data_IF_055041605543
#
_entry.id   IF_055041605543
#
_cell.length_a   1.000
_cell.length_b   1.000
_cell.length_c   1.000
_cell.angle_alpha   90.00
_cell.angle_beta   90.00
_cell.angle_gamma   90.00
#
_symmetry.space_group_name_H-M   'P 1'
#
loop_
_entity.id
_entity.type
_entity.pdbx_description
1 polymer ?
#
# COMPACT_ATOMS: atom_id res chain seq x y z
N UNK A 1 -2.78 4.39 15.72
CA UNK A 1 -2.86 2.77 15.25
C UNK A 1 -1.96 1.14 16.33
N UNK A 2 -2.02 1.05 17.37
CA UNK A 2 -1.83 0.01 18.12
C UNK A 2 -1.68 -1.37 17.73
N UNK A 3 -2.60 -1.59 17.31
CA UNK A 3 -3.33 -3.05 17.12
C UNK A 3 -4.05 -3.33 16.19
N UNK A 4 -4.37 -3.92 15.00
CA UNK A 4 -4.80 -4.05 13.91
C UNK A 4 -5.30 -5.73 13.34
N UNK A 5 -6.75 -5.56 13.35
CA UNK A 5 -7.61 -6.81 13.33
C UNK A 5 -6.82 -7.59 11.64
N UNK A 6 -6.94 -8.65 11.23
CA UNK A 6 -7.09 -8.83 10.11
C UNK A 6 -7.66 -10.31 10.17
N UNK A 7 -8.15 -11.09 9.33
CA UNK A 7 -8.62 -12.26 9.10
C UNK A 7 -8.09 -13.31 8.17
N UNK A 8 -7.73 -14.77 7.77
CA UNK A 8 -7.11 -15.21 6.88
C UNK A 8 -8.39 -15.94 6.30
N UNK A 9 -8.23 -16.23 5.12
CA UNK A 9 -9.11 -17.40 4.65
C UNK A 9 -8.28 -18.27 3.81
N UNK A 10 -8.87 -20.00 4.15
CA UNK A 10 -7.83 -21.03 3.70
C UNK A 10 -8.90 -21.68 3.04
N UNK A 11 -8.65 -21.96 1.69
CA UNK A 11 -8.93 -22.76 0.67
C UNK A 11 -8.56 -23.71 0.34
N UNK A 12 -9.19 -24.73 0.14
CA UNK A 12 -8.49 -26.24 -0.20
C UNK A 12 -9.66 -27.34 -0.86
N UNK A 13 -8.28 -28.29 -1.83
CA UNK A 13 -9.49 -29.11 -2.55
C UNK A 13 -9.79 -30.24 -1.36
N UNK A 14 -11.03 -30.38 -1.85
CA UNK A 14 -11.52 -31.79 -0.63
C UNK A 14 -10.66 -33.12 -0.82
N UNK A 15 -10.02 -33.61 -2.18
CA UNK A 15 -9.41 -34.47 -2.11
C UNK A 15 -7.76 -34.24 -1.83
N UNK A 16 -7.53 -32.87 -1.28
CA UNK A 16 -6.24 -32.57 -0.94
C UNK A 16 -6.28 -31.90 0.05
N UNK A 17 -6.47 -31.73 0.98
CA UNK A 17 -6.81 -30.93 1.99
C UNK A 17 -5.55 -30.57 2.51
N UNK A 18 -4.23 -31.27 2.63
CA UNK A 18 -3.05 -30.68 2.77
C UNK A 18 -2.26 -29.86 2.26
N UNK A 19 -2.80 -29.48 0.57
CA UNK A 19 -2.77 -28.30 0.00
C UNK A 19 -3.65 -27.01 0.08
N UNK A 20 -3.06 -26.29 0.48
CA UNK A 20 -3.97 -25.37 0.85
C UNK A 20 -3.55 -24.22 -0.11
N UNK A 21 -4.52 -22.83 -0.22
CA UNK A 21 -4.06 -21.39 -0.70
C UNK A 21 -5.01 -20.57 0.56
N UNK A 22 -4.19 -19.90 0.54
CA UNK A 22 -4.05 -18.54 2.12
C UNK A 22 -4.37 -17.14 1.44
N UNK A 23 -5.45 -16.74 2.15
CA UNK A 23 -5.47 -14.98 1.80
C UNK A 23 -5.41 -14.36 2.84
N UNK A 24 -5.50 -12.88 3.09
CA UNK A 24 -5.38 -12.19 3.87
C UNK A 24 -6.49 -10.93 3.64
N UNK A 25 -7.88 -11.27 4.05
CA UNK A 25 -8.74 -10.11 4.07
C UNK A 25 -8.13 -8.91 5.39
N UNK A 26 -7.65 -7.95 4.72
CA UNK A 26 -7.12 -6.98 5.49
C UNK A 26 -7.75 -5.51 5.61
N UNK A 27 -9.18 -5.78 6.72
CA UNK A 27 -9.18 -4.59 7.03
C UNK A 27 -8.74 -3.44 7.72
N UNK A 28 -9.15 -2.49 7.96
CA UNK A 28 -8.85 -1.40 8.86
C UNK A 28 -9.90 -0.39 9.58
N UNK A 29 -10.57 -0.72 10.62
CA UNK A 29 -11.31 -0.26 11.25
C UNK A 29 -11.63 1.16 11.07
N UNK A 30 -12.49 1.84 10.89
CA UNK A 30 -12.86 2.96 10.53
C UNK A 30 -12.21 3.43 9.71
N UNK A 31 -11.72 2.60 8.75
CA UNK A 31 -11.09 3.37 7.34
C UNK A 31 -11.57 2.92 6.22
N UNK A 32 -11.42 1.90 6.13
CA UNK A 32 -12.08 0.52 5.04
C UNK A 32 -13.69 0.75 4.54
N UNK A 33 -13.96 0.81 3.50
CA UNK A 33 -15.00 1.07 2.40
C UNK A 33 -15.81 0.11 3.27
N UNK A 34 -15.78 -1.07 3.35
CA UNK A 34 -16.10 -2.80 3.28
C UNK A 34 -16.20 -2.69 4.98
N UNK A 35 -16.01 -1.64 5.97
CA UNK A 35 -15.62 -1.83 7.46
C UNK A 35 -17.24 -1.62 7.93
N UNK A 36 -17.97 -3.25 8.19
CA UNK A 36 -19.20 -3.00 9.04
C UNK A 36 -19.72 -3.61 9.92
N UNK A 37 -20.45 -3.41 11.20
CA UNK A 37 -20.58 -4.11 11.90
C UNK A 37 -20.91 -6.00 12.06
N UNK A 38 -21.18 -6.13 10.83
CA UNK A 38 -21.43 -7.71 10.07
C UNK A 38 -20.37 -8.41 9.72
N UNK A 39 -19.03 -7.98 9.46
CA UNK A 39 -17.83 -8.28 9.25
C UNK A 39 -17.63 -10.02 8.46
N UNK A 40 -17.41 -10.16 10.11
CA UNK A 40 -16.99 -11.42 10.40
C UNK A 40 -18.61 -12.51 9.78
N UNK A 41 -19.79 -11.92 10.49
CA UNK A 41 -20.66 -12.96 10.01
C UNK A 41 -20.80 -13.11 8.42
N UNK A 42 -20.48 -11.92 7.71
CA UNK A 42 -20.31 -11.87 6.21
C UNK A 42 -18.81 -13.29 5.50
N UNK A 43 -17.82 -12.60 6.41
CA UNK A 43 -17.08 -13.49 6.03
C UNK A 43 -16.41 -15.31 6.21
N UNK A 44 -18.24 -15.67 7.90
CA UNK A 44 -18.11 -17.09 7.80
C UNK A 44 -19.63 -17.51 6.67
N UNK A 45 -19.95 -16.81 6.27
CA UNK A 45 -21.05 -16.84 5.40
C UNK A 45 -20.97 -17.31 3.78
N UNK A 46 -19.45 -16.36 3.57
CA UNK A 46 -18.91 -16.66 1.94
C UNK A 46 -17.79 -17.98 2.20
N UNK A 47 -17.46 -18.11 3.69
CA UNK A 47 -16.68 -19.58 3.85
C UNK A 47 -17.41 -20.51 3.73
N UNK A 48 -18.40 -20.56 4.65
CA UNK A 48 -19.55 -21.84 3.95
C UNK A 48 -19.49 -22.20 2.75
N UNK A 49 -20.37 -21.12 1.99
CA UNK A 49 -20.91 -21.52 0.73
C UNK A 49 -20.13 -21.18 -0.66
N UNK A 50 -19.08 -21.47 -0.45
CA UNK A 50 -18.20 -20.65 -1.06
C UNK A 50 -17.88 -22.02 -2.39
N UNK A 51 -18.43 -22.66 -2.65
CA UNK A 51 -19.02 -23.89 -3.87
C UNK A 51 -20.38 -23.19 -4.55
N UNK A 52 -21.26 -22.51 -3.92
CA UNK A 52 -21.95 -21.98 -4.17
C UNK A 52 -22.46 -20.19 -5.29
N UNK A 53 -21.47 -19.73 -3.97
CA UNK A 53 -21.05 -18.32 -4.27
C UNK A 53 -20.95 -17.53 -5.53
N UNK A 54 -21.85 -16.46 -5.47
CA UNK A 54 -22.09 -15.55 -6.70
C UNK A 54 -21.24 -14.38 -6.57
N UNK A 55 -20.49 -13.89 -7.53
CA UNK A 55 -19.80 -12.94 -7.72
C UNK A 55 -20.78 -11.33 -6.84
N UNK A 56 -22.14 -11.23 -7.22
CA UNK A 56 -22.59 -10.47 -6.49
C UNK A 56 -22.73 -10.43 -4.91
N UNK A 57 -22.45 -11.71 -4.69
CA UNK A 57 -22.78 -11.77 -2.95
C UNK A 57 -21.08 -11.02 -2.67
N UNK A 58 -20.07 -10.44 -3.26
CA UNK A 58 -18.90 -10.01 -2.67
C UNK A 58 -18.88 -8.60 -2.88
N UNK A 59 -20.28 -7.75 -3.69
CA UNK A 59 -19.98 -6.43 -4.13
C UNK A 59 -19.85 -5.38 -2.47
N UNK A 60 -18.97 -4.90 -2.64
CA UNK A 60 -18.55 -3.57 -1.61
C UNK A 60 -17.72 -4.62 -0.76
N UNK A 61 -17.43 -5.99 -0.52
CA UNK A 61 -16.71 -6.55 0.31
C UNK A 61 -15.33 -7.01 0.03
N UNK A 62 -14.47 -5.40 -0.35
CA UNK A 62 -13.29 -5.77 -1.11
C UNK A 62 -12.08 -6.11 -0.85
N UNK A 63 -12.09 -6.32 0.69
CA UNK A 63 -10.96 -6.96 1.28
C UNK A 63 -11.45 -8.04 1.54
N UNK A 64 -12.28 -9.11 1.78
CA UNK A 64 -12.99 -10.31 1.41
C UNK A 64 -12.45 -10.65 -0.09
N UNK A 65 -13.14 -10.16 -0.88
CA UNK A 65 -12.67 -10.47 -2.26
C UNK A 65 -11.07 -10.81 -2.58
N UNK A 66 -10.29 -9.79 -1.87
CA UNK A 66 -9.45 -9.68 -2.58
C UNK A 66 -8.35 -11.17 -1.64
N UNK A 67 -8.96 -11.10 -0.35
CA UNK A 67 -8.42 -12.61 0.31
C UNK A 67 -9.08 -13.53 0.00
N UNK A 68 -9.92 -13.96 -0.81
CA UNK A 68 -10.65 -15.02 -1.68
C UNK A 68 -9.95 -15.00 -2.53
N UNK A 69 -9.63 -14.31 -3.66
CA UNK A 69 -8.96 -14.21 -5.07
C UNK A 69 -7.52 -14.46 -4.45
N UNK A 70 -6.89 -13.81 -3.39
CA UNK A 70 -5.31 -14.11 -3.21
C UNK A 70 -4.86 -15.73 -2.54
N UNK A 71 -6.15 -16.55 -1.86
CA UNK A 71 -6.23 -17.53 -1.31
C UNK A 71 -6.54 -18.80 -2.41
N UNK A 72 -7.21 -18.49 -3.33
CA UNK A 72 -7.36 -18.89 -4.93
C UNK A 72 -6.14 -19.34 -5.63
N UNK A 73 -5.96 -18.05 -5.53
CA UNK A 73 -4.49 -17.94 -6.72
C UNK A 73 -3.17 -18.57 -5.82
N UNK A 74 -3.14 -18.56 -4.59
CA UNK A 74 -2.00 -19.44 -4.29
C UNK A 74 -2.13 -21.03 -4.15
N UNK A 75 -3.55 -21.66 -3.65
CA UNK A 75 -4.13 -22.76 -3.94
C UNK A 75 -3.37 -23.15 -5.06
N UNK A 76 -4.21 -22.86 -6.61
CA UNK A 76 -3.98 -23.09 -7.71
C UNK A 76 -2.36 -23.09 -8.05
N UNK A 77 -1.51 -22.06 -7.48
CA UNK A 77 -0.13 -22.34 -7.53
C UNK A 77 0.62 -23.49 -6.35
N UNK A 78 0.14 -24.69 -5.90
CA UNK A 78 0.34 -25.55 -5.35
C UNK A 78 0.22 -24.93 -3.69
N UNK A 79 -0.13 -23.52 -3.01
CA UNK A 79 -0.39 -23.65 -1.75
C UNK A 79 0.81 -23.15 -1.52
N UNK A 80 1.63 -22.55 -2.26
CA UNK A 80 3.62 -21.98 -2.15
C UNK A 80 3.55 -20.96 -1.20
N UNK A 81 2.63 -19.95 -1.32
CA UNK A 81 2.90 -18.82 -0.88
C UNK A 81 3.17 -17.98 -2.13
N UNK A 82 3.67 -18.45 -3.32
CA UNK A 82 4.00 -18.02 -4.48
C UNK A 82 2.97 -17.51 -5.44
N UNK A 83 2.06 -16.17 -5.28
CA UNK A 83 1.07 -16.36 -6.26
C UNK A 83 1.12 -15.91 -7.90
N UNK A 84 2.29 -15.37 -7.83
CA UNK A 84 2.65 -15.09 -9.34
C UNK A 84 4.76 -15.41 -9.23
N UNK A 85 4.65 -16.59 -9.53
CA UNK A 85 6.04 -16.88 -9.68
C UNK A 85 6.99 -15.87 -11.13
N UNK A 86 7.74 -14.94 -10.29
CA UNK A 86 8.90 -13.89 -11.00
C UNK A 86 10.19 -14.13 -10.27
N UNK A 87 11.25 -14.03 -10.57
CA UNK A 87 12.52 -14.01 -10.83
C UNK A 87 12.40 -13.59 -8.92
N UNK A 88 11.58 -12.24 -8.68
CA UNK A 88 11.71 -11.37 -7.36
C UNK A 88 11.15 -11.96 -6.20
N UNK A 89 10.20 -12.93 -6.50
CA UNK A 89 9.04 -14.04 -5.98
C UNK A 89 9.95 -15.48 -5.43
N UNK A 90 11.09 -15.80 -6.27
CA UNK A 90 11.72 -16.99 -6.43
C UNK A 90 13.09 -16.25 -5.66
N UNK A 91 12.96 -15.25 -4.68
CA UNK A 91 14.32 -15.05 -4.37
C UNK A 91 15.31 -14.93 -5.37
N UNK A 92 15.31 -14.92 -6.22
CA UNK A 92 16.32 -14.75 -7.77
C UNK A 92 16.59 -13.23 -7.63
N UNK A 93 16.42 -11.80 -7.43
CA UNK A 93 15.99 -10.71 -7.66
C UNK A 93 15.34 -9.64 -6.82
N UNK A 94 16.31 -8.75 -6.44
CA UNK A 94 15.14 -7.72 -5.36
C UNK A 94 14.30 -7.30 -6.65
N UNK A 95 13.80 -6.21 -5.42
CA UNK A 95 12.83 -5.21 -5.92
C UNK A 95 13.09 -4.22 -5.49
N UNK A 96 13.29 -2.35 -6.20
CA UNK A 96 13.75 -1.66 -5.64
C UNK A 96 12.46 -0.66 -4.70
N UNK A 97 12.50 -0.11 -3.67
CA UNK A 97 12.03 0.44 -2.91
C UNK A 97 12.05 1.46 -2.96
N UNK A 98 11.47 2.87 -2.29
CA UNK A 98 11.25 3.90 -2.26
C UNK A 98 12.25 4.30 -0.50
N UNK A 99 12.51 5.15 -0.28
CA UNK A 99 13.05 5.64 1.50
C UNK A 99 11.42 6.59 1.24
N UNK A 100 10.63 6.05 2.62
CA UNK A 100 9.51 6.69 2.87
C UNK A 100 10.08 7.55 3.87
N UNK A 101 9.45 9.37 3.77
CA UNK A 101 9.79 10.32 4.69
C UNK A 101 8.34 10.64 5.04
N UNK A 102 8.28 9.84 6.03
CA UNK A 102 7.15 10.20 7.10
C UNK A 102 6.48 11.29 7.24
N UNK A 103 5.20 11.70 7.28
CA UNK A 103 4.54 13.43 8.16
C UNK A 103 5.67 13.06 9.59
N UNK A 104 5.76 14.42 9.75
CA UNK A 104 6.22 15.22 10.88
C UNK A 104 6.44 16.70 10.95
N UNK A 105 7.06 17.36 12.25
CA UNK A 105 7.20 19.06 11.50
C UNK A 105 8.37 18.75 10.67
N UNK A 106 8.64 20.01 10.19
CA UNK A 106 10.07 20.21 9.00
C UNK A 106 11.71 19.44 8.97
N UNK A 107 11.81 19.88 10.72
CA UNK A 107 13.12 19.72 11.20
C UNK A 107 12.91 18.03 11.36
N UNK A 108 12.40 17.41 11.73
CA UNK A 108 11.89 15.64 11.68
C UNK A 108 12.02 15.43 10.00
N UNK A 109 11.17 15.61 9.27
CA UNK A 109 11.27 14.99 7.74
C UNK A 109 12.76 15.75 7.33
N UNK A 110 13.18 16.67 7.82
CA UNK A 110 14.68 16.62 6.83
C UNK A 110 15.35 15.66 7.53
N UNK A 111 15.10 15.61 8.60
CA UNK A 111 16.28 14.49 9.21
C UNK A 111 16.33 13.54 8.81
N UNK A 112 15.15 12.99 8.76
CA UNK A 112 14.56 11.22 7.82
C UNK A 112 14.90 11.74 6.42
N UNK A 113 14.93 12.42 5.95
CA UNK A 113 15.65 12.83 4.20
C UNK A 113 16.96 12.24 4.34
N UNK A 114 17.52 12.99 4.88
CA UNK A 114 18.73 12.82 5.14
C UNK A 114 19.46 11.11 5.80
N UNK A 115 18.74 10.57 6.70
CA UNK A 115 19.13 9.09 7.38
C UNK A 115 18.73 8.28 5.38
N UNK A 116 17.61 8.90 4.97
CA UNK A 116 17.31 7.97 3.81
C UNK A 116 18.26 7.95 2.74
N UNK A 117 18.70 9.45 2.63
CA UNK A 117 19.84 9.45 1.53
C UNK A 117 21.28 9.07 1.87
N UNK A 118 21.38 9.14 2.99
CA UNK A 118 22.70 8.26 3.84
C UNK A 118 22.38 6.74 3.93
N UNK A 119 21.42 6.36 3.76
CA UNK A 119 21.13 5.17 3.56
C UNK A 119 21.36 4.01 2.27
N UNK A 120 21.63 5.13 1.07
CA UNK A 120 21.23 5.13 -0.03
C UNK A 120 20.16 4.67 -0.90
N UNK A 121 19.18 5.24 -0.34
CA UNK A 121 17.95 5.28 -0.93
C UNK A 121 17.91 6.29 -2.53
N UNK A 122 17.83 5.73 -3.75
CA UNK A 122 18.01 6.59 -4.72
C UNK A 122 16.60 7.01 -4.94
N UNK A 123 15.20 6.71 -4.60
CA UNK A 123 14.00 7.52 -4.82
C UNK A 123 13.71 7.40 -3.49
N UNK A 124 12.97 8.69 -3.27
CA UNK A 124 12.53 9.16 -1.45
C UNK A 124 10.84 9.66 -1.77
N UNK A 125 10.11 9.02 -0.83
CA UNK A 125 9.12 9.40 -1.34
C UNK A 125 8.48 10.21 0.23
N UNK A 126 7.77 11.59 -0.29
CA UNK A 126 7.59 12.24 0.98
C UNK A 126 5.88 12.42 1.30
N UNK A 127 5.84 12.04 2.37
CA UNK A 127 4.17 12.45 2.64
C UNK A 127 3.85 13.83 2.87
N UNK A 128 3.02 14.61 2.19
CA UNK A 128 2.92 16.24 2.28
C UNK A 128 1.69 15.98 2.99
N UNK A 129 0.75 17.46 3.12
CA UNK A 129 0.13 18.09 3.36
C UNK A 129 -0.25 18.10 4.90
N UNK A 130 0.36 17.91 5.86
CA UNK A 130 0.27 17.60 7.18
C UNK A 130 1.13 19.16 8.03
N UNK A 131 1.83 20.07 7.03
CA UNK A 131 2.35 21.23 7.55
C UNK A 131 2.25 21.91 6.65
N UNK A 132 2.52 23.46 6.78
CA UNK A 132 2.34 24.22 6.01
C UNK A 132 3.48 23.84 4.33
N UNK A 133 2.79 24.34 3.25
CA UNK A 133 3.08 24.20 1.74
C UNK A 133 3.83 24.55 1.73
N UNK A 134 4.16 25.95 2.12
CA UNK A 134 6.05 26.27 1.61
C UNK A 134 7.06 25.60 2.57
N UNK A 135 7.04 24.93 3.93
CA UNK A 135 7.43 24.35 4.36
C UNK A 135 7.99 23.01 3.89
N UNK A 136 6.64 22.20 3.07
CA UNK A 136 6.87 21.32 2.44
C UNK A 136 7.60 21.56 0.94
N UNK A 137 7.54 22.76 0.29
CA UNK A 137 8.10 22.62 -0.81
C UNK A 137 10.07 23.53 -0.47
N UNK A 138 10.34 23.74 0.66
CA UNK A 138 11.68 24.19 1.44
C UNK A 138 12.42 23.05 1.65
N UNK A 139 11.65 21.48 1.44
CA UNK A 139 12.25 20.24 2.09
C UNK A 139 12.34 19.74 0.53
N UNK A 140 11.49 19.80 -0.63
CA UNK A 140 11.61 19.30 -2.06
C UNK A 140 13.09 20.75 -2.65
N UNK A 141 12.95 21.61 -1.86
CA UNK A 141 14.18 22.83 -2.71
C UNK A 141 15.52 22.04 -1.73
N UNK A 142 15.62 21.45 -0.81
CA UNK A 142 16.75 20.98 -0.11
C UNK A 142 16.91 20.07 -0.92
N UNK A 143 16.42 19.27 -0.95
CA UNK A 143 17.08 17.95 -1.77
C UNK A 143 17.37 18.07 -2.85
N UNK A 144 16.55 18.95 -4.16
CA UNK A 144 16.79 19.42 -5.55
C UNK A 144 17.95 20.13 -5.71
N UNK A 145 18.40 21.08 -4.54
CA UNK A 145 19.88 21.66 -3.91
C UNK A 145 20.77 20.54 -4.04
N UNK A 146 20.92 19.83 -4.03
CA UNK A 146 22.13 18.45 -3.34
C UNK A 146 22.33 17.63 -4.44
N UNK A 147 20.74 16.79 -4.95
CA UNK A 147 20.97 16.15 -6.18
C UNK A 147 19.90 16.16 -6.95
N UNK A 148 20.33 15.99 -8.33
CA UNK A 148 19.62 16.37 -9.63
C UNK A 148 18.71 15.08 -9.42
N UNK A 149 17.38 15.03 -10.79
CA UNK A 149 16.46 13.77 -10.59
C UNK A 149 17.30 12.96 -11.65
N UNK A 150 18.20 13.09 -11.75
CA UNK A 150 18.87 11.84 -12.13
C UNK A 150 19.74 10.63 -11.33
N UNK A 151 19.77 11.55 -10.35
CA UNK A 151 20.84 10.67 -8.80
C UNK A 151 19.40 10.49 -7.79
N UNK A 152 18.44 11.34 -7.71
CA UNK A 152 17.25 11.02 -7.05
C UNK A 152 15.99 11.36 -7.25
N UNK A 153 15.49 10.15 -7.59
CA UNK A 153 13.64 9.85 -7.96
C UNK A 153 13.09 10.82 -6.74
N UNK A 154 12.14 11.62 -6.92
CA UNK A 154 11.27 12.35 -5.62
C UNK A 154 9.78 11.91 -6.31
N UNK A 155 9.33 11.42 -4.77
CA UNK A 155 7.51 11.17 -5.23
C UNK A 155 7.05 11.52 -4.24
N UNK A 156 5.80 12.32 -4.25
CA UNK A 156 5.05 13.22 -2.86
C UNK A 156 3.57 12.25 -3.05
N UNK A 157 3.19 12.28 -1.43
CA UNK A 157 1.72 11.78 -1.74
C UNK A 157 0.99 12.67 -0.21
N UNK A 158 0.46 13.62 -0.77
CA UNK A 158 -0.76 14.86 0.11
C UNK A 158 -1.68 13.91 0.93
N UNK A 159 -1.78 12.18 0.46
CA UNK A 159 -3.49 11.44 0.82
C UNK A 159 -4.64 12.25 1.13
N UNK A 160 -4.69 12.65 0.16
CA UNK A 160 -5.98 13.87 0.00
C UNK A 160 -6.17 15.12 0.95
N UNK A 161 -4.86 15.76 1.26
CA UNK A 161 -5.03 16.60 2.09
C UNK A 161 -5.53 17.86 1.11
N UNK A 162 -4.99 17.82 -0.26
CA UNK A 162 -5.62 19.52 -1.26
C UNK A 162 -7.24 19.44 -1.61
N UNK A 163 -7.58 20.09 -1.34
CA UNK A 163 -8.94 20.39 -2.12
C UNK A 163 -8.80 20.61 -3.01
N UNK A 164 -10.55 20.38 -4.34
CA UNK A 164 -10.17 20.53 -5.13
C UNK A 164 -9.79 21.95 -5.83
N UNK A 165 -10.17 22.95 -5.15
CA UNK A 165 -9.84 24.85 -5.31
C UNK A 165 -7.96 24.32 -5.63
N UNK A 166 -7.40 24.08 -4.70
CA UNK A 166 -5.92 24.06 -4.11
C UNK A 166 -5.21 23.21 -4.76
N UNK A 167 -6.03 21.96 -5.45
CA UNK A 167 -4.62 21.06 -5.91
C UNK A 167 -4.43 21.30 -6.85
N UNK A 168 -4.75 22.50 -8.08
CA UNK A 168 -4.01 22.76 -9.59
C UNK A 168 -3.02 24.02 -9.11
N UNK A 169 -2.88 24.43 -8.32
CA UNK A 169 -2.14 25.37 -7.74
C UNK A 169 -0.83 25.10 -7.46
N UNK A 170 -1.14 24.25 -6.28
CA UNK A 170 -0.34 23.39 -5.49
C UNK A 170 0.57 22.26 -6.61
N UNK A 171 -0.16 21.82 -6.81
CA UNK A 171 0.56 20.72 -8.19
C UNK A 171 0.89 21.34 -8.79
N UNK A 172 1.25 22.27 -9.74
CA UNK A 172 1.49 23.11 -10.46
C UNK A 172 3.21 23.78 -9.45
N UNK A 173 2.70 24.56 -8.27
CA UNK A 173 4.40 24.63 -7.68
C UNK A 173 5.29 23.35 -7.54
N UNK A 174 5.10 22.00 -6.59
CA UNK A 174 5.52 20.73 -7.00
C UNK A 174 6.04 20.72 -8.02
N UNK A 175 5.74 20.86 -9.17
CA UNK A 175 5.95 20.20 -11.10
C UNK A 175 7.53 20.85 -11.00
N UNK A 176 7.87 22.22 -10.44
CA UNK A 176 9.12 22.95 -10.52
C UNK A 176 9.86 21.93 -9.83
N UNK A 177 9.72 21.05 -9.23
CA UNK A 177 10.97 20.03 -7.90
C UNK A 177 11.00 18.79 -8.61
N UNK A 178 10.67 18.81 -10.37
CA UNK A 178 11.61 17.39 -11.11
C UNK A 178 10.72 15.92 -10.29
N UNK A 179 9.73 16.36 -9.30
CA UNK A 179 8.77 15.13 -9.04
C UNK A 179 8.41 13.97 -9.79
N UNK A 180 8.52 12.69 -9.89
CA UNK A 180 7.93 11.61 -10.50
C UNK A 180 6.82 11.59 -10.51
N UNK A 181 5.81 11.49 -9.75
CA UNK A 181 4.43 11.22 -9.22
C UNK A 181 4.47 11.55 -7.70
#
# INVERSE_FOLDING_TARGET
>A
LTEKETWFIKVWESEQPEIYGLGECALFRGLSADDTPNYEKKLAYICQNINTLMLYELKGLSSILFGLDTAIADLNNGGKRIIYPTPFTEGQTDIEINGLIWMGDKDTMRQRIIEKLDAGFHCVKLKIGAIDFEEELDLLRYIRKQFSKEVVELRVDANGAFTPQEAPRKLEELSRYDIHS
#
